data_IF_419117740506
#
_entry.id   IF_419117740506
#
_cell.length_a   1.000
_cell.length_b   1.000
_cell.length_c   1.000
_cell.angle_alpha   90.00
_cell.angle_beta   90.00
_cell.angle_gamma   90.00
#
_symmetry.space_group_name_H-M   'P 1'
#
loop_
_entity.id
_entity.type
_entity.pdbx_description
1 polymer ?
#
# COMPACT_ATOMS: atom_id res chain seq x y z
N UNK A 1 4.06 0.72 7.78
CA UNK A 1 5.61 0.43 7.28
C UNK A 1 5.83 1.78 7.83
N UNK A 2 7.46 2.36 8.20
CA UNK A 2 7.34 3.74 7.79
C UNK A 2 8.25 4.01 6.34
N UNK A 3 8.63 5.24 5.87
CA UNK A 3 8.76 5.66 4.71
C UNK A 3 9.81 5.33 3.81
N UNK A 4 10.49 4.76 5.05
CA UNK A 4 12.42 4.72 5.13
C UNK A 4 12.59 3.13 4.38
N UNK A 5 11.52 2.39 4.81
CA UNK A 5 11.45 0.57 4.70
C UNK A 5 11.21 0.57 3.36
N UNK A 6 10.20 1.36 2.60
CA UNK A 6 9.66 1.47 1.22
C UNK A 6 11.23 1.77 0.19
N UNK A 7 11.83 2.75 0.21
CA UNK A 7 12.76 3.39 -0.33
C UNK A 7 13.79 2.24 -0.52
N UNK A 8 13.79 1.70 0.28
CA UNK A 8 15.23 0.34 0.46
C UNK A 8 14.85 -0.65 -0.42
N UNK A 9 13.49 -1.20 -0.40
CA UNK A 9 12.69 -2.59 -1.57
C UNK A 9 13.12 -2.05 -3.17
N UNK A 10 13.18 -3.52 -3.24
CA UNK A 10 13.31 -3.53 -4.61
C UNK A 10 11.95 -3.16 -5.35
N UNK A 11 11.91 -3.29 -6.82
CA UNK A 11 11.05 -2.42 -7.90
C UNK A 11 9.94 -3.31 -7.85
N UNK A 12 10.35 -5.24 -7.70
CA UNK A 12 9.76 -5.86 -7.43
C UNK A 12 8.70 -6.50 -6.36
N UNK A 13 9.66 -6.43 -5.41
CA UNK A 13 9.22 -6.09 -4.12
C UNK A 13 7.70 -5.39 -3.62
N UNK A 14 8.18 -3.90 -4.32
CA UNK A 14 6.93 -2.98 -4.20
C UNK A 14 5.99 -3.15 -4.91
N UNK A 15 5.95 -3.73 -6.19
CA UNK A 15 4.85 -4.21 -6.90
C UNK A 15 3.70 -5.62 -6.27
N UNK A 16 4.64 -6.18 -5.55
CA UNK A 16 4.26 -7.54 -4.79
C UNK A 16 3.38 -6.93 -3.06
N UNK A 17 4.10 -6.35 -2.83
CA UNK A 17 3.13 -5.69 -1.39
C UNK A 17 2.07 -4.51 -1.97
N UNK A 18 2.37 -3.71 -3.15
CA UNK A 18 1.06 -3.05 -3.73
C UNK A 18 -0.01 -3.61 -3.93
N UNK A 19 0.43 -4.90 -4.59
CA UNK A 19 -0.83 -6.07 -4.84
C UNK A 19 -1.53 -6.33 -3.61
N UNK A 20 -0.90 -7.14 -2.84
CA UNK A 20 -1.73 -7.60 -1.56
C UNK A 20 -2.06 -6.52 -0.48
N UNK A 21 -1.29 -5.02 -0.42
CA UNK A 21 -2.15 -4.10 0.25
C UNK A 21 -3.43 -4.22 -0.77
N UNK A 22 -3.57 -3.86 -1.68
CA UNK A 22 -5.23 -3.86 -2.54
C UNK A 22 -5.91 -4.85 -2.23
N UNK A 23 -5.39 -5.64 -2.12
CA UNK A 23 -6.31 -7.21 -1.72
C UNK A 23 -6.70 -6.74 -0.24
N UNK A 24 -5.77 -6.43 0.75
CA UNK A 24 -6.30 -6.22 2.08
C UNK A 24 -7.54 -5.03 2.34
N UNK A 25 -6.73 -4.15 1.18
CA UNK A 25 -8.01 -3.06 1.37
C UNK A 25 -9.10 -3.41 0.67
N UNK A 26 -9.35 -4.19 -0.32
CA UNK A 26 -10.82 -5.01 -0.98
C UNK A 26 -11.21 -6.28 0.18
N UNK A 27 -10.46 -7.04 0.90
CA UNK A 27 -11.34 -7.89 2.07
C UNK A 27 -11.90 -6.78 2.85
N UNK A 28 -10.93 -5.85 3.53
CA UNK A 28 -11.05 -5.15 4.00
C UNK A 28 -12.59 -4.45 4.22
N UNK A 29 -13.12 -4.24 2.77
CA UNK A 29 -14.29 -3.03 2.55
C UNK A 29 -15.47 -4.56 2.50
N UNK A 30 -15.25 -5.47 2.30
CA UNK A 30 -15.69 -6.91 2.64
C UNK A 30 -16.42 -6.96 3.85
N UNK A 31 -15.09 -6.94 4.48
CA UNK A 31 -15.79 -7.38 6.29
C UNK A 31 -16.43 -6.37 6.90
N UNK A 32 -15.98 -5.14 6.85
CA UNK A 32 -16.77 -4.33 7.01
C UNK A 32 -18.15 -4.08 6.48
N UNK A 33 -18.45 -4.25 5.26
CA UNK A 33 -20.38 -4.50 5.24
C UNK A 33 -20.46 -5.75 5.68
N UNK A 34 -19.90 -6.81 6.22
CA UNK A 34 -20.76 -7.59 6.97
C UNK A 34 -20.48 -7.96 8.10
N UNK A 35 -20.75 -6.67 8.64
CA UNK A 35 -20.52 -6.23 9.98
C UNK A 35 -19.29 -6.56 10.96
N UNK A 36 -18.29 -7.43 10.67
CA UNK A 36 -17.42 -8.02 11.33
C UNK A 36 -16.11 -7.20 11.40
N UNK A 37 -15.60 -6.11 10.80
CA UNK A 37 -14.29 -5.77 11.40
C UNK A 37 -14.79 -4.15 12.33
N UNK A 38 -14.27 -4.45 13.82
CA UNK A 38 -14.19 -3.42 14.68
C UNK A 38 -12.69 -2.56 14.34
N UNK A 39 -12.02 -2.43 13.56
CA UNK A 39 -10.60 -2.17 13.56
C UNK A 39 -10.74 -1.27 12.14
N UNK A 40 -11.30 -0.43 12.03
CA UNK A 40 -11.20 1.09 11.17
C UNK A 40 -9.68 1.48 10.46
N UNK A 41 -9.00 0.98 11.88
CA UNK A 41 -7.70 1.61 11.54
C UNK A 41 -6.46 0.99 10.48
N UNK A 42 -7.06 -0.58 10.31
CA UNK A 42 -6.18 -1.32 9.44
C UNK A 42 -6.49 -0.59 7.90
N UNK A 43 -8.18 -0.60 7.70
CA UNK A 43 -8.15 0.01 6.42
C UNK A 43 -7.94 1.44 6.04
N UNK A 44 -7.64 2.30 6.89
CA UNK A 44 -6.70 3.36 6.83
C UNK A 44 -5.14 3.33 6.47
N UNK A 45 -4.28 2.73 7.37
CA UNK A 45 -3.29 2.07 7.17
C UNK A 45 -2.87 1.63 6.15
N UNK A 46 -3.99 0.92 5.58
CA UNK A 46 -3.30 0.19 4.08
C UNK A 46 -3.63 0.93 3.14
N UNK A 47 -4.22 2.27 2.94
CA UNK A 47 -4.74 3.17 2.09
C UNK A 47 -3.12 3.71 2.11
N UNK A 48 -2.73 3.88 3.56
CA UNK A 48 -1.87 5.22 3.37
C UNK A 48 -0.53 4.41 3.45
N UNK A 49 -0.73 2.86 3.17
CA UNK A 49 0.69 2.32 2.49
C UNK A 49 0.81 2.13 0.66
N UNK A 50 -0.59 1.89 0.51
CA UNK A 50 -0.70 1.65 -0.96
C UNK A 50 -0.03 3.68 -1.29
N UNK A 51 -0.75 4.55 -1.22
CA UNK A 51 -0.18 5.96 -1.47
C UNK A 51 1.40 6.37 -1.36
N UNK A 52 2.03 5.46 -0.24
CA UNK A 52 3.63 5.74 -0.26
C UNK A 52 4.25 4.91 -1.22
N UNK A 53 3.53 3.70 -1.52
CA UNK A 53 4.42 2.55 -2.88
C UNK A 53 4.04 3.80 -3.64
N UNK A 54 2.60 4.39 -4.08
CA UNK A 54 2.66 4.67 -5.57
C UNK A 54 3.19 5.54 -5.45
N UNK A 55 3.97 6.53 -4.60
CA UNK A 55 4.26 7.92 -4.65
C UNK A 55 5.89 7.73 -4.77
N UNK A 56 6.75 6.15 -4.29
CA UNK A 56 7.94 6.10 -4.28
C UNK A 56 8.32 5.54 -5.83
N UNK A 57 7.29 4.57 -6.59
CA UNK A 57 7.40 4.43 -7.84
C UNK A 57 6.97 5.57 -9.01
N UNK A 58 6.33 6.29 -8.45
CA UNK A 58 6.48 7.90 -9.37
C UNK A 58 7.72 8.32 -9.65
N UNK A 59 8.63 8.77 -7.82
CA UNK A 59 9.48 9.19 -8.00
C UNK A 59 10.74 8.68 -8.55
N UNK A 60 10.77 7.62 -8.57
CA UNK A 60 11.60 6.55 -9.23
C UNK A 60 11.61 6.66 -10.95
N UNK A 61 10.36 6.49 -11.14
CA UNK A 61 10.10 6.64 -12.75
C UNK A 61 10.50 7.89 -13.06
N UNK A 62 9.98 9.51 -12.12
CA UNK A 62 10.54 10.90 -12.35
C UNK A 62 12.19 11.02 -12.61
N UNK A 63 12.89 10.45 -11.58
CA UNK A 63 13.99 10.37 -11.93
C UNK A 63 15.01 9.45 -12.74
N UNK A 64 14.13 8.66 -13.79
CA UNK A 64 15.07 7.87 -14.57
C UNK A 64 14.74 8.36 -15.79
N UNK A 65 13.89 9.18 -15.62
CA UNK A 65 13.30 10.33 -17.27
C UNK A 65 14.05 11.88 -17.47
N UNK A 66 14.84 12.12 -16.23
CA UNK A 66 15.94 12.90 -16.47
C UNK A 66 17.31 12.28 -16.45
#
# INVERSE_FOLDING_TARGET
MKTKDIAKADDTELAKLLRDARKLSTDFRFDVAGSKSRNTKEGRNAKKEIARMLTEMRSRKLKKAN
#
